data_IF_967069677250
#
_entry.id   IF_967069677250
#
_cell.length_a   1.000
_cell.length_b   1.000
_cell.length_c   1.000
_cell.angle_alpha   90.00
_cell.angle_beta   90.00
_cell.angle_gamma   90.00
#
_symmetry.space_group_name_H-M   'P 1'
#
loop_
_entity.id
_entity.type
_entity.pdbx_description
1 polymer ?
#
# COMPACT_ATOMS: atom_id res chain seq x y z
N UNK A 1 11.45 -9.09 14.99
CA UNK A 1 12.78 -8.74 13.87
C UNK A 1 12.15 -7.37 13.56
N UNK A 2 10.80 -7.52 13.35
CA UNK A 2 10.12 -5.81 12.65
C UNK A 2 10.19 -4.78 13.99
N UNK A 3 9.83 -5.29 14.49
CA UNK A 3 10.02 -4.64 16.10
C UNK A 3 11.00 -3.94 16.61
N UNK A 4 12.53 -4.56 16.04
CA UNK A 4 13.80 -4.45 16.50
C UNK A 4 14.34 -3.50 15.89
N UNK A 5 14.04 -3.47 14.54
CA UNK A 5 13.34 -2.23 13.31
C UNK A 5 13.03 -0.93 13.73
N UNK A 6 12.27 -1.23 14.49
CA UNK A 6 11.56 0.33 14.83
C UNK A 6 9.80 0.43 14.15
N UNK A 7 9.48 -1.08 13.86
CA UNK A 7 8.01 -1.00 13.22
C UNK A 7 7.05 -0.71 14.69
N UNK A 8 5.89 -0.35 14.47
CA UNK A 8 4.96 -0.04 15.62
C UNK A 8 3.88 -1.21 15.19
N UNK A 9 3.57 -1.67 14.17
CA UNK A 9 3.20 -2.45 14.08
C UNK A 9 3.41 -3.38 12.76
N UNK A 10 2.67 -4.57 12.56
CA UNK A 10 2.67 -5.66 11.65
C UNK A 10 1.21 -5.80 10.95
N UNK A 11 1.55 -6.16 9.50
CA UNK A 11 0.33 -7.12 9.20
C UNK A 11 1.34 -8.84 8.77
N UNK A 12 1.03 -9.68 8.85
CA UNK A 12 1.35 -10.96 8.49
C UNK A 12 0.23 -12.21 7.66
N UNK A 13 0.46 -11.55 6.45
CA UNK A 13 -0.36 -12.51 5.77
C UNK A 13 -0.27 -13.38 4.47
N UNK A 14 -0.33 -14.49 5.16
CA UNK A 14 0.32 -15.91 4.21
C UNK A 14 -0.62 -16.20 3.18
N UNK A 15 -0.59 -17.05 2.71
CA UNK A 15 -0.68 -17.42 1.53
C UNK A 15 -1.80 -18.75 1.62
N UNK A 16 -2.91 -17.97 1.34
CA UNK A 16 -4.84 -18.22 1.86
C UNK A 16 -4.84 -19.38 0.46
N UNK A 17 -4.25 -20.72 0.34
CA UNK A 17 -4.10 -22.00 -0.69
C UNK A 17 -4.31 -23.16 0.00
N UNK A 18 -4.78 -23.52 -0.44
CA UNK A 18 -5.58 -25.40 0.47
C UNK A 18 -4.12 -25.61 0.36
N UNK A 19 -3.08 -25.80 -0.58
CA UNK A 19 -1.62 -26.44 -0.54
C UNK A 19 -1.10 -26.68 1.05
N UNK A 20 -1.91 -25.34 2.15
CA UNK A 20 -1.21 -24.60 3.10
C UNK A 20 -2.20 -24.75 4.53
N UNK A 21 -3.32 -25.44 3.96
CA UNK A 21 -4.57 -25.84 4.84
C UNK A 21 -4.96 -24.41 4.69
N UNK A 22 -5.08 -23.71 4.42
CA UNK A 22 -5.76 -21.87 4.25
C UNK A 22 -5.31 -21.95 5.13
N UNK A 23 -4.34 -20.99 5.59
CA UNK A 23 -3.57 -20.25 7.46
C UNK A 23 -4.18 -19.19 7.46
N UNK A 24 -4.11 -18.36 8.34
CA UNK A 24 -4.57 -17.46 9.20
C UNK A 24 -3.59 -17.83 10.19
N UNK A 25 -2.72 -16.77 10.68
CA UNK A 25 -1.45 -16.63 11.41
C UNK A 25 -2.02 -15.96 12.71
N UNK A 26 -2.67 -16.66 14.14
CA UNK A 26 -2.89 -15.53 15.06
C UNK A 26 -1.48 -14.85 15.78
N UNK A 27 -1.57 -13.74 15.06
CA UNK A 27 -0.45 -12.89 15.83
C UNK A 27 -0.52 -12.48 16.72
N UNK A 28 -1.93 -12.35 17.30
CA UNK A 28 -2.39 -11.47 18.62
C UNK A 28 -0.97 -12.02 19.83
N UNK A 29 -0.42 -13.15 20.19
CA UNK A 29 0.65 -13.18 21.45
C UNK A 29 1.79 -12.19 20.83
N UNK A 30 2.00 -12.02 20.03
CA UNK A 30 3.29 -10.56 19.76
C UNK A 30 2.77 -9.50 19.93
N UNK A 31 1.35 -9.23 20.56
CA UNK A 31 0.97 -7.42 21.16
C UNK A 31 1.50 -7.31 22.38
N UNK A 32 2.06 -5.79 22.15
CA UNK A 32 2.54 -5.22 23.27
C UNK A 32 2.10 -3.70 23.43
N UNK A 33 1.95 -2.84 24.19
CA UNK A 33 1.76 -1.63 24.60
C UNK A 33 2.55 -0.45 23.63
N UNK A 34 3.75 -1.65 23.18
CA UNK A 34 4.54 -0.51 21.90
C UNK A 34 4.51 -1.16 20.30
N UNK A 35 4.26 -2.11 20.37
CA UNK A 35 3.75 -3.10 18.91
C UNK A 35 2.71 -3.73 19.11
N UNK A 36 1.95 -3.66 17.66
CA UNK A 36 0.43 -4.20 17.77
C UNK A 36 0.47 -4.87 16.71
N UNK A 37 -0.23 -6.06 15.95
CA UNK A 37 -0.91 -6.80 14.52
C UNK A 37 -1.85 -6.76 14.52
N UNK A 38 -2.15 -6.62 13.06
CA UNK A 38 -3.15 -6.76 12.59
C UNK A 38 -3.30 -8.64 11.42
N UNK A 39 -4.27 -8.97 12.00
CA UNK A 39 -4.55 -10.48 11.45
C UNK A 39 -4.83 -10.01 9.60
N UNK A 40 -3.98 -11.13 8.93
CA UNK A 40 -4.27 -10.74 7.38
C UNK A 40 -4.24 -12.00 6.73
N UNK A 41 -4.24 -11.48 5.50
CA UNK A 41 -4.09 -13.24 4.28
C UNK A 41 -3.90 -12.73 3.60
N UNK A 42 -3.80 -13.57 2.70
CA UNK A 42 -3.02 -13.20 0.96
C UNK A 42 -4.33 -14.09 0.27
N UNK A 43 -5.29 -13.67 -0.32
CA UNK A 43 -6.30 -14.19 -0.75
C UNK A 43 -5.91 -14.90 -2.48
N UNK A 44 -6.03 -15.84 -2.73
CA UNK A 44 -5.75 -16.14 -3.89
C UNK A 44 -7.12 -17.53 -4.71
N UNK A 45 -7.68 -17.00 -5.08
CA UNK A 45 -8.87 -17.36 -6.22
C UNK A 45 -9.06 -17.35 -7.19
N UNK A 46 -8.97 -18.18 -8.29
CA UNK A 46 -9.42 -18.50 -9.83
C UNK A 46 -8.17 -17.37 -10.48
N UNK A 47 -8.44 -16.65 -11.15
CA UNK A 47 -7.26 -16.72 -12.62
C UNK A 47 -7.07 -15.06 -12.98
N UNK A 48 -6.35 -14.02 -13.26
CA UNK A 48 -6.32 -13.23 -13.75
C UNK A 48 -6.37 -13.35 -15.64
N UNK A 49 -6.30 -12.53 -16.46
CA UNK A 49 -6.44 -12.68 -17.95
C UNK A 49 -5.36 -13.19 -18.28
N UNK A 50 -3.99 -13.05 -17.70
CA UNK A 50 -2.82 -13.37 -18.13
C UNK A 50 -2.61 -15.08 -17.88
N UNK A 51 -3.59 -15.40 -17.15
CA UNK A 51 -3.87 -16.71 -16.88
C UNK A 51 -3.01 -16.90 -15.50
N UNK A 52 -2.98 -15.74 -14.52
CA UNK A 52 -1.89 -16.05 -13.27
C UNK A 52 -3.15 -16.43 -12.31
N UNK A 53 -2.70 -16.91 -11.00
CA UNK A 53 -3.60 -16.93 -10.48
C UNK A 53 -3.80 -15.61 -9.32
N UNK A 54 -4.79 -15.17 -8.88
CA UNK A 54 -5.10 -13.98 -8.70
C UNK A 54 -4.43 -14.06 -6.86
N UNK A 55 -3.92 -12.51 -6.69
CA UNK A 55 -3.15 -12.42 -5.34
C UNK A 55 -3.81 -10.71 -4.73
N UNK A 56 -4.29 -11.15 -3.94
CA UNK A 56 -5.05 -9.88 -3.25
C UNK A 56 -4.83 -9.78 -1.39
N UNK A 57 -4.40 -8.83 -1.36
CA UNK A 57 -4.56 -8.49 0.37
C UNK A 57 -5.53 -8.70 1.57
N UNK A 58 -6.32 -9.19 2.05
CA UNK A 58 -6.96 -8.49 3.33
C UNK A 58 -6.64 -8.71 4.50
N UNK A 59 -6.72 -7.18 5.42
CA UNK A 59 -5.95 -7.10 6.46
C UNK A 59 -7.25 -6.78 7.48
N UNK A 60 -7.20 -7.93 8.54
CA UNK A 60 -8.56 -6.98 9.37
C UNK A 60 -9.46 -8.24 9.48
N UNK A 61 -8.86 -9.68 8.49
CA UNK A 61 -10.12 -10.31 8.87
C UNK A 61 -10.18 -11.55 9.84
N UNK A 62 -11.26 -11.85 10.51
CA UNK A 62 -11.28 -12.84 11.62
C UNK A 62 -10.50 -14.01 11.10
N UNK A 63 -9.91 -14.47 12.30
CA UNK A 63 -9.40 -15.63 12.71
C UNK A 63 -9.66 -17.20 12.12
N UNK A 64 -11.18 -17.08 12.05
CA UNK A 64 -12.45 -18.31 11.74
C UNK A 64 -12.71 -18.10 10.11
N UNK A 65 -11.91 -17.04 9.10
CA UNK A 65 -12.58 -16.54 8.00
C UNK A 65 -12.33 -18.29 6.61
N UNK A 66 -13.67 -18.60 6.74
CA UNK A 66 -13.38 -19.75 5.64
C UNK A 66 -13.06 -19.70 4.42
N UNK A 67 -12.47 -20.97 4.23
CA UNK A 67 -11.70 -21.03 2.76
C UNK A 67 -13.22 -20.87 2.01
N UNK A 68 -12.63 -20.95 0.74
CA UNK A 68 -12.71 -20.08 -0.54
C UNK A 68 -14.09 -21.75 -1.05
N UNK A 69 -15.19 -20.94 -1.03
CA UNK A 69 -16.40 -21.66 -1.68
C UNK A 69 -16.30 -22.46 -2.59
N UNK A 70 -17.19 -23.70 -3.27
CA UNK A 70 -17.59 -23.67 -4.68
C UNK A 70 -17.55 -22.92 -5.24
N UNK A 71 -17.03 -22.70 -6.30
CA UNK A 71 -17.51 -21.73 -7.50
C UNK A 71 -17.86 -20.31 -7.19
N UNK A 72 -16.31 -19.72 -5.39
CA UNK A 72 -16.23 -18.32 -5.51
C UNK A 72 -15.07 -18.15 -6.39
N UNK A 73 -15.23 -16.96 -6.70
CA UNK A 73 -14.53 -16.50 -7.60
C UNK A 73 -13.60 -15.08 -6.29
N UNK A 74 -12.55 -14.71 -6.93
CA UNK A 74 -11.78 -13.45 -6.59
C UNK A 74 -12.82 -12.06 -6.15
N UNK A 75 -13.35 -11.79 -6.88
CA UNK A 75 -14.36 -11.13 -6.07
C UNK A 75 -15.82 -11.33 -5.39
N UNK A 76 -16.22 -12.35 -5.53
CA UNK A 76 -16.80 -13.02 -4.11
C UNK A 76 -16.10 -12.80 -3.23
N UNK A 77 -14.84 -13.72 -3.11
CA UNK A 77 -14.28 -13.39 -1.81
C UNK A 77 -13.93 -12.11 -1.12
N UNK A 78 -13.20 -12.27 -1.79
CA UNK A 78 -13.03 -10.40 -1.41
C UNK A 78 -13.79 -9.48 -1.31
N UNK A 79 -15.21 -9.53 -1.64
CA UNK A 79 -16.59 -9.11 -1.35
C UNK A 79 -16.64 -9.37 0.43
N UNK A 80 -16.50 -10.61 0.30
CA UNK A 80 -17.11 -11.36 1.50
C UNK A 80 -15.66 -11.06 3.18
N UNK A 81 -14.65 -10.83 2.70
CA UNK A 81 -13.70 -10.27 3.27
C UNK A 81 -13.84 -8.63 3.98
N UNK A 82 -14.03 -8.06 2.82
CA UNK A 82 -14.51 -6.60 2.75
C UNK A 82 -15.96 -6.37 3.61
N UNK A 83 -16.88 -7.28 3.60
CA UNK A 83 -17.94 -7.19 4.50
C UNK A 83 -17.78 -7.86 5.70
N UNK A 84 -16.75 -8.11 6.39
CA UNK A 84 -16.40 -8.31 7.44
C UNK A 84 -15.42 -7.32 8.20
N UNK A 85 -15.12 -6.17 7.61
CA UNK A 85 -14.62 -4.66 7.90
C UNK A 85 -12.72 -5.12 7.02
N UNK A 86 -12.70 -6.06 6.60
CA UNK A 86 -11.00 -5.81 6.02
C UNK A 86 -10.90 -4.50 5.12
N UNK A 87 -9.46 -4.33 5.11
CA UNK A 87 -8.60 -3.89 4.05
C UNK A 87 -8.63 -4.60 2.88
N UNK A 88 -8.70 -4.14 1.55
CA UNK A 88 -8.92 -5.01 0.63
C UNK A 88 -7.63 -4.26 -0.52
N UNK A 89 -6.53 -4.92 -0.69
CA UNK A 89 -5.41 -4.11 -1.42
C UNK A 89 -4.79 -5.24 -2.68
N UNK A 90 -5.00 -4.48 -3.90
CA UNK A 90 -4.57 -5.10 -4.91
C UNK A 90 -2.95 -5.34 -4.60
N UNK A 91 -2.07 -6.16 -4.37
CA UNK A 91 -0.70 -6.40 -4.63
C UNK A 91 0.70 -6.74 -5.94
N UNK A 92 1.40 -6.44 -5.88
CA UNK A 92 2.59 -6.81 -6.56
C UNK A 92 2.19 -6.54 -7.73
N UNK A 93 1.66 -5.51 -8.79
CA UNK A 93 0.67 -6.17 -9.98
C UNK A 93 1.90 -5.81 -10.84
N UNK A 94 2.91 -5.67 -10.94
CA UNK A 94 4.03 -5.75 -12.27
C UNK A 94 4.29 -6.36 -11.86
N UNK A 95 4.38 -7.41 -10.67
CA UNK A 95 4.90 -8.85 -10.41
C UNK A 95 4.25 -9.81 -11.36
N UNK A 96 3.04 -10.19 -11.82
CA UNK A 96 2.37 -11.21 -12.33
C UNK A 96 1.74 -10.69 -13.82
N UNK A 97 1.91 -9.43 -13.90
CA UNK A 97 1.49 -8.40 -15.07
C UNK A 97 -0.01 -8.24 -14.61
N UNK A 98 -0.83 -7.54 -13.99
CA UNK A 98 -2.27 -7.78 -13.89
C UNK A 98 -2.31 -6.46 -14.76
N UNK A 99 -3.33 -6.69 -15.43
CA UNK A 99 -4.14 -5.77 -16.23
C UNK A 99 -4.97 -4.89 -16.01
N UNK A 100 -5.41 -3.22 -16.26
CA UNK A 100 -6.10 -2.79 -16.08
C UNK A 100 -7.79 -2.93 -15.64
N UNK A 101 -8.05 -3.87 -16.65
CA UNK A 101 -8.97 -4.68 -16.87
C UNK A 101 -9.52 -5.50 -15.34
N UNK A 102 -8.47 -6.39 -15.49
CA UNK A 102 -8.53 -7.43 -13.78
C UNK A 102 -8.64 -6.27 -12.32
N UNK A 103 -8.02 -5.47 -12.52
CA UNK A 103 -8.44 -4.58 -11.33
C UNK A 103 -9.43 -3.79 -11.51
N UNK A 104 -10.05 -3.49 -12.79
CA UNK A 104 -11.36 -2.93 -12.55
C UNK A 104 -12.67 -3.70 -12.22
N UNK A 105 -12.51 -5.19 -11.85
CA UNK A 105 -13.32 -6.18 -11.38
C UNK A 105 -13.49 -6.39 -10.15
N UNK A 106 -12.47 -5.52 -9.17
CA UNK A 106 -12.44 -5.35 -7.56
C UNK A 106 -12.81 -3.61 -7.40
N UNK A 107 -14.14 -2.64 -7.42
CA UNK A 107 -13.64 -1.25 -7.61
C UNK A 107 -13.91 -1.00 -6.12
N UNK A 108 -14.28 -1.79 -5.04
CA UNK A 108 -14.49 -1.70 -3.81
C UNK A 108 -13.39 -1.95 -3.25
N UNK A 109 -11.76 -2.30 -3.60
CA UNK A 109 -10.65 -2.57 -3.54
C UNK A 109 -10.13 -1.19 -2.72
N UNK A 110 -9.51 -1.05 -1.80
CA UNK A 110 -8.72 0.28 -0.74
C UNK A 110 -7.89 0.84 -1.02
N UNK A 111 -7.21 0.39 -2.12
CA UNK A 111 -5.93 0.37 -2.31
C UNK A 111 -4.92 -0.37 -3.12
N UNK A 112 -3.88 0.09 -3.86
CA UNK A 112 -3.20 -0.62 -4.99
C UNK A 112 -1.49 -0.54 -4.33
N UNK A 113 -0.81 -1.30 -4.38
CA UNK A 113 0.57 -1.67 -4.13
C UNK A 113 1.47 -1.11 -4.98
N UNK A 114 2.00 -0.08 -4.58
CA UNK A 114 2.15 1.08 -5.79
C UNK A 114 4.27 0.34 -5.25
N UNK A 115 4.45 -0.33 -4.27
CA UNK A 115 6.06 -0.53 -3.98
C UNK A 115 5.81 -2.43 -2.90
N UNK A 116 6.35 -2.97 -3.86
CA UNK A 116 6.46 -4.18 -3.08
C UNK A 116 8.00 -4.42 -3.04
N UNK A 117 8.95 -4.88 -1.96
CA UNK A 117 9.89 -4.97 -1.76
C UNK A 117 11.05 -5.79 -2.14
N UNK A 118 9.83 -7.48 -2.17
CA UNK A 118 9.99 -8.67 -2.28
C UNK A 118 10.57 -8.61 -3.92
N UNK A 119 9.21 -8.42 -4.67
CA UNK A 119 9.31 -8.28 -5.69
C UNK A 119 10.62 -7.60 -6.30
N UNK A 120 10.54 -6.34 -5.90
CA UNK A 120 11.99 -5.27 -6.33
C UNK A 120 13.07 -6.41 -6.46
N UNK A 121 13.59 -6.82 -5.33
CA UNK A 121 14.91 -7.25 -4.84
C UNK A 121 14.79 -8.82 -5.72
N UNK A 122 13.83 -9.49 -5.61
CA UNK A 122 13.75 -10.32 -6.78
C UNK A 122 13.84 -11.14 -8.03
N UNK A 123 13.20 -10.12 -8.08
CA UNK A 123 12.28 -9.96 -9.80
C UNK A 123 12.67 -8.73 -10.50
N UNK A 124 13.36 -7.62 -10.05
CA UNK A 124 12.93 -6.23 -10.48
C UNK A 124 11.23 -5.94 -11.19
N UNK A 125 10.48 -6.13 -10.09
CA UNK A 125 9.31 -5.62 -10.66
C UNK A 125 8.51 -5.56 -8.91
N UNK A 126 8.82 -4.25 -8.66
CA UNK A 126 8.48 -4.30 -7.29
C UNK A 126 7.84 -2.41 -7.69
N UNK A 127 7.49 -1.95 -8.75
CA UNK A 127 7.05 -1.01 -9.06
C UNK A 127 5.57 -1.15 -9.38
N UNK A 128 4.14 -0.69 -9.26
CA UNK A 128 2.70 -0.82 -9.67
C UNK A 128 2.50 0.79 -9.50
N UNK A 129 3.10 1.47 -10.10
CA UNK A 129 2.39 2.99 -10.35
C UNK A 129 1.74 3.18 -11.37
N UNK A 130 2.43 2.22 -12.83
CA UNK A 130 1.80 1.95 -13.90
C UNK A 130 0.45 1.58 -13.90
N UNK A 131 -0.44 0.76 -12.84
CA UNK A 131 -1.62 0.30 -12.84
C UNK A 131 -2.90 1.70 -11.96
N UNK A 132 -2.14 2.18 -10.82
CA UNK A 132 -2.23 2.70 -10.05
C UNK A 132 -2.77 4.08 -10.63
N UNK A 133 -1.88 4.62 -11.91
CA UNK A 133 -2.01 5.83 -12.46
C UNK A 133 -3.05 5.71 -13.34
N UNK A 134 -3.21 4.41 -13.92
CA UNK A 134 -4.35 4.09 -14.94
C UNK A 134 -6.04 4.52 -14.40
N UNK A 135 -6.11 3.63 -13.21
CA UNK A 135 -7.05 3.59 -12.46
C UNK A 135 -7.61 4.95 -11.81
N UNK A 136 -6.64 5.66 -11.43
CA UNK A 136 -6.98 7.56 -11.16
C UNK A 136 -7.17 7.87 -11.99
N UNK A 137 -6.46 7.62 -13.48
CA UNK A 137 -6.80 8.37 -14.13
C UNK A 137 -8.55 8.33 -14.60
N UNK A 138 -8.75 6.99 -14.85
CA UNK A 138 -10.19 6.71 -14.50
C UNK A 138 -10.96 7.36 -13.81
N UNK A 139 -10.71 7.57 -13.07
CA UNK A 139 -11.68 8.47 -11.78
C UNK A 139 -11.86 7.07 -10.72
N UNK A 140 -11.06 6.78 -10.07
CA UNK A 140 -11.05 5.21 -9.49
C UNK A 140 -10.75 5.40 -8.14
N UNK A 141 -11.41 5.64 -6.79
CA UNK A 141 -10.84 6.14 -5.97
C UNK A 141 -9.68 5.27 -5.22
N UNK A 142 -8.65 5.25 -5.15
CA UNK A 142 -8.09 3.85 -4.55
C UNK A 142 -6.75 4.30 -3.93
N UNK A 143 -6.16 4.07 -2.74
CA UNK A 143 -4.72 4.61 -1.97
C UNK A 143 -3.95 3.70 -2.94
N UNK A 144 -2.41 4.39 -2.25
CA UNK A 144 -1.19 3.97 -2.69
C UNK A 144 -0.28 3.12 -1.98
N UNK A 145 -0.01 2.03 -1.45
CA UNK A 145 0.32 1.42 -0.58
C UNK A 145 1.96 0.71 -0.74
N UNK A 146 2.91 0.89 0.57
CA UNK A 146 4.25 -0.02 0.01
C UNK A 146 4.48 -0.75 0.97
N UNK A 147 4.28 -2.07 0.82
CA UNK A 147 5.00 -3.39 1.53
C UNK A 147 6.36 -4.17 1.23
N UNK A 148 6.92 -4.74 2.16
CA UNK A 148 8.13 -5.54 2.13
C UNK A 148 7.72 -7.17 1.20
N UNK A 149 6.49 -7.70 1.50
CA UNK A 149 6.32 -8.97 1.13
C UNK A 149 7.22 -9.74 1.52
N UNK A 150 7.47 -9.93 2.77
CA UNK A 150 8.99 -10.57 2.68
C UNK A 150 8.71 -12.21 3.48
N UNK A 151 9.41 -13.07 2.40
CA UNK A 151 9.46 -14.55 2.78
C UNK A 151 10.24 -15.01 3.25
N UNK A 152 11.71 -14.34 3.08
CA UNK A 152 12.97 -14.92 3.84
C UNK A 152 13.85 -14.54 5.24
N UNK A 153 12.95 -12.92 5.18
CA UNK A 153 13.54 -11.80 6.17
C UNK A 153 14.98 -11.74 6.35
N UNK A 154 15.72 -12.00 5.00
CA UNK A 154 16.99 -11.41 4.64
C UNK A 154 17.34 -10.45 4.22
N UNK A 155 17.38 -10.25 3.04
CA UNK A 155 17.12 -9.34 1.77
C UNK A 155 15.46 -8.43 1.43
N UNK A 156 15.10 -9.52 1.44
CA UNK A 156 13.55 -9.11 1.20
C UNK A 156 12.42 -8.43 2.41
N UNK A 157 13.22 -7.43 3.34
CA UNK A 157 12.11 -7.04 4.58
C UNK A 157 13.09 -6.26 4.81
N UNK A 158 12.22 -4.62 5.05
CA UNK A 158 12.37 -3.71 5.63
C UNK A 158 12.95 -2.49 4.38
N UNK A 159 12.45 -3.19 3.19
CA UNK A 159 12.54 -2.17 2.24
C UNK A 159 11.17 -1.19 1.99
N UNK A 160 10.21 -1.54 2.26
CA UNK A 160 8.97 -0.72 2.41
C UNK A 160 7.97 -1.05 3.08
N UNK A 161 7.29 0.11 3.37
CA UNK A 161 6.17 0.09 4.28
C UNK A 161 5.18 1.52 4.59
N UNK A 162 4.27 1.36 5.17
CA UNK A 162 3.17 2.41 5.42
C UNK A 162 3.44 3.32 6.53
N UNK A 163 3.35 4.43 7.10
CA UNK A 163 3.17 5.39 7.89
C UNK A 163 1.94 5.91 8.03
N UNK A 164 1.21 5.00 9.27
CA UNK A 164 -0.51 5.68 9.21
C UNK A 164 -0.51 6.34 10.71
N UNK A 165 -1.74 7.31 10.41
CA UNK A 165 -1.89 8.35 11.36
C UNK A 165 -3.56 7.76 12.18
N UNK A 166 -3.00 7.52 13.71
CA UNK A 166 -3.96 6.87 14.04
C UNK A 166 -4.10 7.28 15.48
N UNK A 167 -5.33 7.28 16.43
CA UNK A 167 -5.60 7.87 17.52
C UNK A 167 -4.57 6.71 18.35
N UNK A 168 -4.43 5.49 18.30
CA UNK A 168 -4.04 4.47 19.58
C UNK A 168 -3.24 3.34 18.88
N UNK A 169 -2.19 3.24 19.69
CA UNK A 169 -1.21 1.80 18.83
C UNK A 169 -2.53 0.62 19.31
N UNK A 170 -3.21 0.21 18.72
CA UNK A 170 -4.28 -0.87 18.69
C UNK A 170 -4.89 -1.10 17.24
N UNK A 171 -5.18 -2.36 17.09
CA UNK A 171 -5.53 -2.76 15.47
C UNK A 171 -6.43 -2.10 14.60
N UNK A 172 -7.59 -1.89 15.55
CA UNK A 172 -8.86 -1.19 15.32
C UNK A 172 -8.25 0.26 14.64
N UNK A 173 -7.98 1.09 15.64
CA UNK A 173 -7.68 2.96 15.23
C UNK A 173 -6.49 2.49 14.17
N UNK A 174 -5.67 1.57 13.86
CA UNK A 174 -4.79 1.37 12.88
C UNK A 174 -5.40 1.20 11.46
N UNK A 175 -6.04 -0.02 11.68
CA UNK A 175 -6.86 -0.39 10.49
C UNK A 175 -8.03 0.49 9.90
N UNK A 176 -8.46 1.26 10.68
CA UNK A 176 -9.26 2.30 10.47
C UNK A 176 -8.79 3.38 10.08
N UNK A 177 -7.12 3.84 10.37
CA UNK A 177 -6.49 4.77 9.34
C UNK A 177 -6.12 4.21 7.94
N UNK A 178 -5.76 3.23 7.98
CA UNK A 178 -5.49 2.11 6.47
C UNK A 178 -6.92 2.69 5.88
N UNK A 179 -7.71 2.14 6.34
CA UNK A 179 -9.13 2.56 5.34
C UNK A 179 -9.63 3.56 4.83
N UNK A 180 -9.67 4.69 5.55
CA UNK A 180 -9.28 5.93 5.67
C UNK A 180 -8.44 6.85 4.45
N UNK A 181 -7.38 5.99 4.20
CA UNK A 181 -6.55 6.61 3.27
C UNK A 181 -5.34 7.58 4.56
N UNK A 182 -5.70 7.49 5.58
CA UNK A 182 -4.59 8.36 6.95
C UNK A 182 -3.04 7.95 6.94
N UNK A 183 -2.33 7.70 5.68
CA UNK A 183 -1.13 6.90 5.36
C UNK A 183 -0.61 7.99 4.51
N UNK A 184 0.78 7.53 4.50
CA UNK A 184 1.32 7.45 3.26
C UNK A 184 2.69 6.00 3.12
N UNK A 185 3.35 6.20 2.39
CA UNK A 185 3.98 5.22 1.88
C UNK A 185 5.58 5.28 1.47
N UNK A 186 6.35 4.82 2.01
CA UNK A 186 7.92 4.98 2.95
C UNK A 186 8.93 3.89 1.95
N UNK A 187 10.09 3.99 1.50
CA UNK A 187 10.74 3.51 1.60
C UNK A 187 12.22 4.33 2.55
N UNK A 188 12.27 5.13 3.23
CA UNK A 188 12.93 5.90 4.01
C UNK A 188 12.99 7.07 4.66
N UNK A 189 12.30 7.74 3.49
CA UNK A 189 12.08 9.53 3.89
C UNK A 189 10.60 9.49 4.58
N UNK A 190 10.57 10.74 5.20
CA UNK A 190 9.52 10.99 6.32
C UNK A 190 8.65 12.81 5.44
N UNK A 191 7.32 12.08 5.34
CA UNK A 191 6.66 12.97 5.24
C UNK A 191 5.90 13.53 6.57
N UNK A 192 5.97 14.56 7.01
CA UNK A 192 5.72 14.92 8.25
C UNK A 192 4.11 16.05 7.97
N UNK A 193 3.90 16.67 7.05
CA UNK A 193 2.78 17.32 6.58
C UNK A 193 2.26 17.46 5.37
N UNK A 194 1.62 17.68 4.60
CA UNK A 194 0.88 17.90 3.50
C UNK A 194 0.03 19.15 3.79
N UNK A 195 -0.30 20.45 3.16
CA UNK A 195 -1.42 21.14 3.27
C UNK A 195 -1.16 21.94 2.11
N UNK A 196 -2.61 22.54 1.53
CA UNK A 196 -2.71 23.22 0.81
C UNK A 196 -2.70 25.24 1.74
N UNK A 197 -1.68 25.79 1.05
CA UNK A 197 -1.57 27.43 1.64
C UNK A 197 -1.89 28.03 0.15
N UNK A 198 -2.92 29.04 0.00
CA UNK A 198 -3.31 30.29 -0.72
C UNK A 198 -3.66 29.43 -2.10
N UNK A 199 -2.40 29.12 -2.80
CA UNK A 199 -2.14 28.38 -3.93
C UNK A 199 -2.07 27.31 -4.19
N UNK A 200 -0.90 27.14 -3.33
CA UNK A 200 0.49 26.20 -3.71
C UNK A 200 -0.01 24.47 -2.72
N UNK A 201 0.49 23.90 -2.64
CA UNK A 201 1.02 22.41 -2.04
C UNK A 201 1.87 23.13 -1.05
N UNK A 202 2.22 22.77 -0.08
CA UNK A 202 3.03 22.64 1.22
C UNK A 202 3.62 21.64 1.21
N UNK A 203 4.74 21.22 1.49
CA UNK A 203 5.60 19.88 1.84
C UNK A 203 6.16 19.83 3.14
N UNK A 204 6.08 19.59 3.98
CA UNK A 204 7.49 19.33 4.86
C UNK A 204 7.80 18.16 5.06
N UNK A 205 8.88 17.68 5.33
CA UNK A 205 9.67 16.44 5.10
C UNK A 205 10.43 16.46 5.43
N UNK A 206 11.78 14.98 5.41
CA UNK A 206 12.77 14.72 6.49
C UNK A 206 13.53 15.15 5.02
N UNK A 207 15.13 14.98 5.15
CA UNK A 207 15.95 16.38 4.39
C UNK A 207 15.96 15.32 2.91
N UNK A 208 15.61 16.01 1.93
CA UNK A 208 15.03 15.53 0.08
C UNK A 208 16.25 16.17 -0.54
N UNK A 209 16.38 15.34 -2.00
CA UNK A 209 16.50 16.26 -3.48
C UNK A 209 15.58 16.50 -4.20
N UNK A 210 14.45 16.66 -4.13
CA UNK A 210 13.51 16.49 -4.67
C UNK A 210 12.42 16.48 -3.77
N UNK A 211 11.10 17.15 -4.54
CA UNK A 211 9.60 17.05 -3.97
C UNK A 211 8.98 16.85 -5.48
N UNK A 212 8.30 16.53 -5.84
CA UNK A 212 7.44 16.06 -7.15
C UNK A 212 5.90 16.30 -6.61
N UNK A 213 4.95 16.70 -6.66
CA UNK A 213 4.19 16.12 -7.27
C UNK A 213 3.85 15.88 -8.91
N UNK A 214 2.75 14.77 -9.01
CA UNK A 214 2.31 14.33 -9.95
C UNK A 214 0.58 14.33 -9.77
N UNK A 215 0.01 14.57 -11.41
CA UNK A 215 -1.05 13.91 -11.38
C UNK A 215 -1.79 13.88 -12.56
N UNK A 216 -2.99 13.45 -13.16
CA UNK A 216 -3.56 13.33 -14.30
C UNK A 216 -2.88 13.68 -15.53
N UNK A 217 -2.62 12.24 -16.03
CA UNK A 217 -1.33 12.64 -17.41
C UNK A 217 -0.50 12.47 -17.41
N UNK A 218 0.30 13.82 -17.95
CA UNK A 218 1.63 14.20 -17.77
C UNK A 218 1.50 15.40 -16.70
N UNK A 219 0.96 15.75 -16.13
CA UNK A 219 0.94 16.98 -15.68
C UNK A 219 2.04 16.87 -14.10
N UNK A 220 2.86 17.23 -14.15
CA UNK A 220 3.78 17.68 -12.79
C UNK A 220 4.62 18.90 -12.35
N UNK A 221 5.04 19.05 -11.06
CA UNK A 221 5.65 20.04 -10.86
C UNK A 221 6.71 19.56 -9.91
N UNK A 222 7.77 20.10 -9.85
CA UNK A 222 8.69 19.57 -9.09
C UNK A 222 10.18 20.89 -8.19
N UNK A 223 10.12 20.69 -6.88
CA UNK A 223 11.32 21.62 -6.43
C UNK A 223 12.51 20.34 -6.35
N UNK A 224 13.64 21.29 -7.00
CA UNK A 224 14.82 20.44 -6.35
C UNK A 224 16.07 21.28 -5.74
N UNK A 225 16.69 20.61 -4.21
CA UNK A 225 17.25 21.01 -3.82
C UNK A 225 18.77 20.23 -3.07
N UNK A 226 19.25 20.82 -2.17
CA UNK A 226 20.11 19.64 -1.16
C UNK A 226 19.45 19.90 0.36
N UNK A 227 19.14 18.83 0.49
CA UNK A 227 18.46 18.54 2.05
C UNK A 227 17.16 19.38 2.28
N UNK A 228 16.20 19.61 1.53
CA UNK A 228 14.94 20.09 1.37
C UNK A 228 14.05 19.49 2.23
N UNK A 229 13.79 20.21 3.47
CA UNK A 229 13.05 19.81 4.33
C UNK A 229 11.21 20.01 4.35
N UNK A 230 11.18 21.41 3.61
CA UNK A 230 10.08 22.00 3.06
C UNK A 230 10.08 22.53 1.69
N UNK A 231 9.09 22.33 0.81
CA UNK A 231 9.13 22.60 -0.73
C UNK A 231 6.99 22.99 -1.14
N UNK A 232 7.88 23.82 -1.31
CA UNK A 232 6.24 25.08 -1.88
C UNK A 232 6.02 24.82 -3.49
N UNK A 233 5.01 23.89 -4.10
CA UNK A 233 4.29 23.85 -5.22
C UNK A 233 3.40 24.63 -5.79
N UNK A 234 2.93 24.86 -6.94
CA UNK A 234 2.00 25.56 -7.28
C UNK A 234 0.91 24.62 -7.44
N UNK A 235 -0.18 24.54 -7.02
CA UNK A 235 -1.62 24.07 -7.49
C UNK A 235 -2.46 24.14 -8.58
N UNK A 236 -1.96 24.97 -9.38
CA UNK A 236 -2.93 25.59 -10.33
C UNK A 236 -2.99 24.57 -11.33
N UNK A 237 -1.70 23.93 -11.91
CA UNK A 237 -2.30 22.75 -12.28
C UNK A 237 -2.97 21.19 -12.17
N UNK A 238 -3.45 21.00 -11.13
CA UNK A 238 -3.75 19.67 -10.56
C UNK A 238 -5.50 20.09 -9.73
N UNK A 239 -5.69 21.34 -10.23
CA UNK A 239 -7.36 21.80 -9.12
C UNK A 239 -8.46 20.66 -9.71
N UNK A 240 -8.63 20.29 -11.16
CA UNK A 240 -9.64 19.00 -11.13
C UNK A 240 -9.74 18.24 -11.66
N UNK A 241 -8.09 17.60 -10.77
CA UNK A 241 -7.98 15.84 -10.84
C UNK A 241 -7.16 15.73 -9.83
N UNK A 242 -7.04 14.45 -9.59
CA UNK A 242 -6.03 14.01 -8.40
C UNK A 242 -4.70 14.38 -8.44
N UNK A 243 -4.28 14.11 -7.19
CA UNK A 243 -2.76 14.49 -7.51
C UNK A 243 -1.69 13.40 -6.10
N UNK A 244 -0.63 13.27 -6.65
CA UNK A 244 0.09 12.95 -5.59
C UNK A 244 1.38 13.46 -5.34
N UNK A 245 1.87 13.41 -4.14
CA UNK A 245 3.55 13.76 -3.59
C UNK A 245 4.89 12.42 -3.92
N UNK A 246 5.70 13.27 -4.06
CA UNK A 246 6.81 12.56 -3.90
C UNK A 246 8.04 12.96 -3.79
N UNK A 247 8.52 12.52 -1.94
CA UNK A 247 9.93 12.89 -1.50
C UNK A 247 10.52 11.85 -2.01
N UNK A 248 11.96 12.64 -2.45
CA UNK A 248 13.26 11.65 -2.99
C UNK A 248 14.21 12.19 -2.23
N UNK A 249 15.15 11.19 -1.66
CA UNK A 249 15.90 11.48 -0.09
C UNK A 249 17.62 11.78 -1.44
N UNK A 250 18.49 12.00 -0.95
CA UNK A 250 19.67 11.77 -1.04
C UNK A 250 20.03 10.12 -1.83
N UNK A 251 19.92 9.71 -1.15
CA UNK A 251 19.50 7.97 -1.72
C UNK A 251 19.26 7.19 -2.76
N UNK A 252 18.27 8.38 -3.52
CA UNK A 252 17.58 8.19 -4.53
C UNK A 252 16.61 7.24 -3.77
N UNK A 253 15.83 7.35 -2.53
CA UNK A 253 14.48 6.41 -1.46
C UNK A 253 13.30 7.60 -1.99
N UNK A 254 12.45 6.91 -1.62
CA UNK A 254 10.88 7.46 -2.34
C UNK A 254 9.78 7.30 -0.57
N UNK A 255 8.93 8.60 -0.50
CA UNK A 255 7.91 8.60 0.10
C UNK A 255 6.58 8.60 -0.58
N UNK A 256 5.61 8.55 -0.70
CA UNK A 256 4.41 9.06 -1.29
C UNK A 256 3.67 9.15 -1.02
N UNK A 257 2.49 9.74 -0.86
CA UNK A 257 1.18 10.24 -0.08
C UNK A 257 0.67 10.19 -1.59
#
# INVERSE_FOLDING_TARGET
>A
RYRQQGYDFLALSDHFLERFDYPITDTRPYRSNRFTTLIATELHVGKTLNDEVWHILAVGIPLDFDPPQENEDIVAISTRAANLGAFIGIVHPTWYGLQPEDARILPFANAIEIYNHGAEVENDRGDGWGLCDVLLNEGHRVFAYATDDAHHMTHDAFGGWIHVKAENLDPESILHGIKSGHFYSSQGPYIHNIRIEDNDVVVDCSPASVVIISGRGSRSTKEIGNGLTRARLPLARFRDAHFRITVVDDRNRKAWS
#
